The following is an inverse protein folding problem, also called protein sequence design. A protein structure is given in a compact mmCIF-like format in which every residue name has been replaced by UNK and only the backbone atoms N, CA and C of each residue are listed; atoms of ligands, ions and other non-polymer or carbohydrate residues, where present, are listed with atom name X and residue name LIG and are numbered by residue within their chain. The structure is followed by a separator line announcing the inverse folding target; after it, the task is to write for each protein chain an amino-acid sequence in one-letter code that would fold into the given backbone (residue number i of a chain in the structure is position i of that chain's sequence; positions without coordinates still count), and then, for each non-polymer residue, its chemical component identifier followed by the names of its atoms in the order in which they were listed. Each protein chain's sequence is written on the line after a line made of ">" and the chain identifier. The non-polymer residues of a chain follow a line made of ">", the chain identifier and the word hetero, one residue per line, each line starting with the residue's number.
data_IF_630529846026
#
_entry.id   IF_630529846026
#
_cell.length_a   1.000
_cell.length_b   1.000
_cell.length_c   1.000
_cell.angle_alpha   90.00
_cell.angle_beta   90.00
_cell.angle_gamma   90.00
#
_symmetry.space_group_name_H-M   'P 1'
#
loop_
_entity.id
_entity.type
_entity.pdbx_description
1 polymer ?
#
# COMPACT_ATOMS: atom_id res chain seq x y z
N UNK A 1 -10.36 2.48 -2.40
CA UNK A 1 -10.18 4.36 -1.87
C UNK A 1 -8.58 4.24 -2.38
N UNK A 2 -7.67 3.71 -1.55
CA UNK A 2 -6.40 3.48 -1.49
C UNK A 2 -5.54 3.88 -2.81
N UNK A 3 -6.47 3.37 -3.81
CA UNK A 3 -5.84 3.38 -5.26
C UNK A 3 -5.78 4.40 -6.00
N UNK A 4 -7.08 4.71 -6.16
CA UNK A 4 -7.49 6.33 -6.11
C UNK A 4 -7.11 7.53 -5.91
N UNK A 5 -6.41 7.46 -5.01
CA UNK A 5 -6.18 8.41 -4.09
C UNK A 5 -4.63 8.28 -4.09
N UNK A 6 -3.82 7.17 -4.37
CA UNK A 6 -2.01 7.28 -5.01
C UNK A 6 -2.65 7.77 -6.70
N UNK A 7 -3.11 7.05 -7.48
CA UNK A 7 -3.55 7.35 -8.91
C UNK A 7 -3.21 9.17 -8.89
N UNK A 8 -3.70 9.58 -8.42
CA UNK A 8 -4.34 11.49 -8.48
C UNK A 8 -3.11 12.01 -8.01
N UNK A 9 -2.06 11.29 -7.09
CA UNK A 9 -1.12 11.95 -6.25
C UNK A 9 0.21 12.11 -7.36
N UNK A 10 -0.28 10.54 -7.94
CA UNK A 10 0.90 10.56 -9.07
C UNK A 10 1.18 11.71 -10.11
N UNK A 11 -0.19 11.60 -10.79
CA UNK A 11 -0.45 12.07 -11.85
C UNK A 11 -0.21 14.12 -11.28
N UNK A 12 -0.35 14.40 -10.17
CA UNK A 12 -0.15 15.91 -10.14
C UNK A 12 1.34 15.86 -9.17
N UNK A 13 2.19 15.04 -9.30
CA UNK A 13 3.64 15.73 -8.83
C UNK A 13 4.54 14.26 -9.41
N UNK A 14 5.49 14.83 -10.21
CA UNK A 14 6.32 13.59 -10.85
C UNK A 14 7.40 13.07 -9.91
N UNK A 15 7.52 14.03 -8.61
CA UNK A 15 8.52 13.82 -7.84
C UNK A 15 8.50 12.57 -6.66
N UNK A 16 6.93 12.08 -6.96
CA UNK A 16 5.96 10.92 -6.15
C UNK A 16 6.47 9.60 -7.20
N UNK A 17 6.64 8.62 -6.75
CA UNK A 17 6.91 7.17 -7.17
C UNK A 17 6.19 6.39 -6.58
N UNK A 18 5.29 5.25 -6.94
CA UNK A 18 4.55 4.42 -6.22
C UNK A 18 6.06 3.09 -6.51
N UNK A 19 5.83 2.45 -5.57
CA UNK A 19 6.44 1.17 -5.43
C UNK A 19 6.55 -0.08 -6.41
N UNK A 20 7.21 -0.60 -6.60
CA UNK A 20 6.88 -1.74 -7.96
C UNK A 20 6.98 -2.74 -6.57
N UNK A 21 6.23 -3.84 -7.07
CA UNK A 21 6.29 -5.24 -5.89
C UNK A 21 6.44 -6.33 -6.70
N UNK A 22 7.76 -6.84 -5.52
CA UNK A 22 7.84 -8.85 -6.74
C UNK A 22 6.70 -9.46 -6.36
N UNK A 23 6.60 -10.70 -7.49
CA UNK A 23 5.68 -11.49 -6.95
C UNK A 23 6.17 -13.19 -7.82
N UNK A 24 6.01 -13.83 -7.45
CA UNK A 24 6.53 -15.56 -8.08
C UNK A 24 5.15 -15.82 -8.72
N UNK A 25 4.08 -15.25 -8.95
CA UNK A 25 3.44 -15.81 -10.13
C UNK A 25 3.69 -15.18 -11.55
N UNK A 26 3.82 -15.82 -12.51
CA UNK A 26 3.24 -15.81 -13.73
C UNK A 26 3.05 -14.70 -14.03
N UNK A 27 3.65 -13.73 -15.13
CA UNK A 27 2.77 -12.74 -15.80
C UNK A 27 1.91 -13.07 -16.27
N UNK A 28 0.70 -11.76 -15.98
CA UNK A 28 -0.42 -12.01 -17.36
C UNK A 28 -0.42 -11.12 -18.23
N UNK A 29 -1.32 -11.81 -19.30
CA UNK A 29 -1.37 -10.45 -20.26
C UNK A 29 -1.10 -9.26 -19.98
N UNK A 30 0.04 -8.27 -20.73
CA UNK A 30 -0.09 -6.89 -20.93
C UNK A 30 0.79 -6.34 -19.11
N UNK A 31 1.03 -7.25 -18.25
CA UNK A 31 1.98 -7.06 -17.62
C UNK A 31 3.54 -7.06 -17.79
N UNK A 32 4.21 -6.31 -17.14
CA UNK A 32 5.51 -5.79 -17.81
C UNK A 32 6.62 -5.73 -16.79
N UNK A 33 7.69 -6.42 -16.41
CA UNK A 33 8.61 -6.97 -15.73
C UNK A 33 9.06 -5.40 -15.36
N UNK A 34 9.30 -5.30 -14.11
CA UNK A 34 9.71 -3.75 -13.45
C UNK A 34 8.80 -2.68 -13.59
N UNK A 35 7.88 -2.74 -14.28
CA UNK A 35 6.94 -1.61 -14.44
C UNK A 35 5.37 -2.32 -13.38
N UNK A 36 4.72 -3.87 -13.49
CA UNK A 36 3.75 -3.86 -13.24
C UNK A 36 4.21 -5.23 -11.56
N UNK A 37 4.67 -5.74 -11.87
CA UNK A 37 6.01 -6.81 -11.02
C UNK A 37 7.56 -6.38 -10.95
N UNK A 38 8.34 -7.11 -10.54
CA UNK A 38 9.68 -7.58 -10.45
C UNK A 38 9.28 -9.21 -10.43
N UNK A 39 9.22 -9.96 -11.21
CA UNK A 39 8.43 -11.12 -11.50
C UNK A 39 10.20 -12.50 -11.33
N UNK A 40 9.72 -13.35 -10.72
CA UNK A 40 11.06 -13.96 -9.85
C UNK A 40 10.54 -15.47 -10.02
N UNK A 41 11.50 -15.99 -9.40
CA UNK A 41 11.12 -17.84 -8.76
C UNK A 41 11.17 -17.59 -7.38
N UNK A 42 10.38 -18.97 -7.02
CA UNK A 42 9.93 -18.95 -5.49
C UNK A 42 11.55 -19.17 -4.99
N UNK A 43 12.56 -19.65 -5.36
CA UNK A 43 13.99 -19.52 -5.10
C UNK A 43 14.89 -18.16 -4.90
N UNK A 44 14.51 -17.88 -5.95
CA UNK A 44 14.67 -15.88 -5.98
C UNK A 44 14.34 -15.27 -5.05
N UNK A 45 13.11 -15.35 -4.58
CA UNK A 45 12.13 -14.67 -3.52
C UNK A 45 12.81 -15.11 -2.27
N UNK A 46 12.72 -16.30 -1.74
CA UNK A 46 12.79 -17.43 -0.88
C UNK A 46 14.65 -16.61 0.04
N UNK A 47 15.35 -16.97 -1.13
CA UNK A 47 16.69 -16.29 -0.92
C UNK A 47 16.56 -14.90 -0.58
N UNK A 48 16.09 -13.89 -1.24
CA UNK A 48 16.07 -12.31 -1.36
C UNK A 48 15.85 -12.17 -0.16
N UNK A 49 13.92 -12.88 0.66
CA UNK A 49 13.28 -12.70 2.28
C UNK A 49 15.23 -12.93 3.31
N UNK A 50 15.47 -14.17 2.95
CA UNK A 50 16.95 -14.52 4.12
C UNK A 50 18.20 -13.54 3.95
N UNK A 51 17.79 -12.40 2.93
CA UNK A 51 19.02 -11.34 2.55
C UNK A 51 18.34 -10.55 3.29
N UNK A 52 17.49 -10.48 3.55
CA UNK A 52 16.82 -9.17 4.56
C UNK A 52 16.20 -8.38 3.44
N UNK A 53 16.34 -8.61 1.87
CA UNK A 53 15.73 -7.88 0.64
C UNK A 53 14.44 -7.53 0.59
N UNK A 54 13.66 -7.60 1.18
CA UNK A 54 12.06 -6.67 1.47
C UNK A 54 11.66 -6.17 2.59
N UNK A 55 10.85 -5.14 2.18
CA UNK A 55 10.31 -3.72 3.64
C UNK A 55 9.46 -4.70 4.37
N UNK A 56 8.57 -5.63 3.02
CA UNK A 56 7.43 -6.68 3.56
C UNK A 56 7.12 -7.42 2.26
N UNK A 57 6.88 -9.02 2.63
CA UNK A 57 6.55 -9.68 2.37
C UNK A 57 5.25 -10.31 2.44
N UNK A 58 4.76 -11.25 1.51
CA UNK A 58 3.43 -11.98 1.96
C UNK A 58 3.16 -13.64 0.85
N UNK A 59 2.66 -14.31 1.37
CA UNK A 59 2.46 -15.45 0.39
C UNK A 59 0.33 -15.45 0.41
N UNK A 60 0.35 -15.30 -0.93
CA UNK A 60 -1.45 -15.08 -1.55
C UNK A 60 -1.39 -15.99 -2.24
N UNK A 61 -2.71 -16.89 -1.86
CA UNK A 61 -3.53 -17.69 -2.71
C UNK A 61 -2.11 -18.48 -3.64
N UNK A 62 -0.81 -19.10 -2.90
CA UNK A 62 0.03 -20.15 -3.22
C UNK A 62 1.20 -19.27 -3.64
N UNK A 63 1.14 -18.06 -4.09
CA UNK A 63 2.01 -17.25 -4.55
C UNK A 63 2.83 -16.56 -3.64
N UNK A 64 4.04 -15.91 -3.54
CA UNK A 64 4.76 -14.87 -3.18
C UNK A 64 4.55 -13.75 -3.79
N UNK A 65 4.50 -12.24 -2.44
CA UNK A 65 4.67 -10.97 -2.85
C UNK A 65 5.13 -10.40 -2.47
N UNK A 66 6.07 -9.15 -2.30
CA UNK A 66 6.58 -7.90 -1.67
C UNK A 66 6.99 -7.04 -2.24
N UNK A 67 7.66 -6.29 -1.39
CA UNK A 67 7.77 -4.86 -1.80
C UNK A 67 9.92 -4.91 -1.61
N UNK A 68 10.20 -5.22 -2.61
CA UNK A 68 11.91 -5.31 -2.52
C UNK A 68 12.26 -3.38 -2.14
N UNK A 69 13.27 -4.08 -1.25
CA UNK A 69 13.96 -2.39 -0.44
C UNK A 69 14.90 -1.88 -1.39
N UNK A 70 15.82 -2.42 -2.11
CA UNK A 70 16.95 -1.73 -2.52
C UNK A 70 16.08 -0.69 -3.98
N UNK A 71 15.50 -0.79 -4.69
CA UNK A 71 14.86 0.33 -5.57
C UNK A 71 14.03 1.59 -4.79
N UNK A 72 13.32 1.14 -3.07
CA UNK A 72 12.86 2.05 -2.23
C UNK A 72 14.07 2.54 -1.98
N UNK A 73 14.87 2.31 -1.65
CA UNK A 73 15.97 3.27 -0.88
C UNK A 73 16.92 3.82 -2.19
N UNK A 74 16.93 3.43 -3.10
CA UNK A 74 17.28 4.22 -4.43
C UNK A 74 16.33 5.39 -4.97
N UNK A 75 15.53 5.21 -4.83
CA UNK A 75 14.40 6.35 -5.13
C UNK A 75 14.61 7.81 -4.00
N UNK A 76 14.26 6.99 -2.80
CA UNK A 76 14.74 7.71 -1.74
C UNK A 76 16.03 8.67 -1.80
N UNK A 77 17.16 8.09 -1.96
CA UNK A 77 18.08 8.67 -2.34
C UNK A 77 18.35 9.59 -3.53
N UNK A 78 17.73 9.34 -4.36
CA UNK A 78 17.65 10.47 -5.44
C UNK A 78 16.81 11.83 -5.02
N UNK A 79 15.80 11.89 -3.66
CA UNK A 79 15.40 12.89 -3.53
C UNK A 79 14.26 12.73 -3.65
N UNK A 80 13.43 11.49 -3.96
CA UNK A 80 12.15 11.49 -4.06
C UNK A 80 11.08 10.96 -3.04
N UNK A 81 9.95 11.11 -2.84
CA UNK A 81 8.93 10.13 -2.06
C UNK A 81 8.57 9.40 -3.04
N UNK A 82 8.38 8.01 -2.15
CA UNK A 82 7.93 6.90 -2.63
C UNK A 82 6.76 6.49 -1.50
N UNK A 83 5.99 5.87 -2.63
CA UNK A 83 4.06 5.29 -1.86
C UNK A 83 4.48 3.99 -1.90
N UNK A 84 3.80 3.25 -0.59
CA UNK A 84 3.83 1.98 -0.72
C UNK A 84 2.77 1.72 -0.25
N UNK A 85 1.41 1.31 -1.74
CA UNK A 85 0.06 0.82 -0.94
C UNK A 85 0.03 -0.52 -0.86
N UNK A 86 -0.03 -0.86 0.51
CA UNK A 86 -0.27 -1.93 1.43
C UNK A 86 -1.13 -2.10 2.57
N UNK A 87 -1.77 -3.35 2.33
CA UNK A 87 -2.42 -3.96 3.80
C UNK A 87 -1.75 -3.92 5.14
N UNK A 88 -2.73 -4.02 6.49
CA UNK A 88 -2.29 -3.26 7.77
C UNK A 88 -0.43 -4.28 7.76
N UNK A 89 -0.99 -5.50 7.50
CA UNK A 89 0.75 -6.69 7.80
C UNK A 89 1.58 -5.96 7.41
N UNK A 90 1.32 -5.85 5.88
CA UNK A 90 2.30 -4.93 5.61
C UNK A 90 2.96 -4.20 5.89
N UNK A 91 1.58 -3.17 6.12
CA UNK A 91 2.23 -1.85 6.67
C UNK A 91 3.18 -2.23 8.57
N UNK A 92 2.91 -3.22 9.08
CA UNK A 92 3.23 -3.55 10.33
C UNK A 92 5.06 -3.67 10.27
N UNK A 93 5.25 -4.79 8.92
CA UNK A 93 6.24 -5.29 8.67
C UNK A 93 6.88 -3.97 8.27
N UNK A 94 6.99 -3.26 7.46
CA UNK A 94 7.47 -1.64 6.95
C UNK A 94 8.18 -1.24 8.51
N UNK A 95 7.09 -1.11 9.37
CA UNK A 95 7.26 -0.60 10.31
C UNK A 95 8.72 -1.02 11.19
N UNK A 96 8.80 -2.37 11.20
CA UNK A 96 9.99 -2.91 11.84
C UNK A 96 11.36 -2.84 10.82
N UNK A 97 10.99 -2.98 9.60
CA UNK A 97 12.11 -2.72 8.91
C UNK A 97 12.78 -1.37 8.13
N UNK A 98 11.45 -0.50 8.27
CA UNK A 98 11.87 0.93 8.11
C UNK A 98 11.06 1.85 8.83
N UNK A 99 11.59 2.27 10.44
CA UNK A 99 10.60 2.85 11.30
C UNK A 99 10.50 4.23 11.07
N UNK A 100 11.43 5.20 9.83
CA UNK A 100 11.09 6.26 9.66
C UNK A 100 10.25 6.50 8.71
N UNK A 101 9.54 5.19 8.24
CA UNK A 101 8.25 5.83 6.98
C UNK A 101 7.31 6.34 8.09
N UNK A 102 6.53 7.01 6.94
CA UNK A 102 5.29 7.73 6.85
C UNK A 102 3.90 6.85 7.08
N UNK A 103 2.89 6.41 8.07
CA UNK A 103 2.27 5.86 8.26
C UNK A 103 1.23 6.38 8.07
N UNK A 104 0.17 6.11 7.01
CA UNK A 104 -1.26 6.66 7.07
C UNK A 104 -2.51 6.14 6.11
N UNK A 105 -3.57 5.83 7.73
CA UNK A 105 -4.36 4.95 7.61
C UNK A 105 -5.89 5.71 6.69
N UNK A 106 -6.09 5.50 5.12
CA UNK A 106 -7.44 5.60 4.56
C UNK A 106 -8.39 4.78 5.26
N UNK A 107 -9.87 5.99 6.06
CA UNK A 107 -10.76 5.36 6.63
C UNK A 107 -11.64 5.68 5.71
N UNK A 108 -13.09 4.81 5.54
CA UNK A 108 -14.41 5.32 4.99
C UNK A 108 -14.77 6.03 5.75
N UNK A 109 -15.84 7.07 5.09
CA UNK A 109 -16.78 8.45 6.11
C UNK A 109 -17.00 7.27 7.25
N UNK A 110 -17.70 6.04 7.35
CA UNK A 110 -19.03 5.04 7.51
C UNK A 110 -18.99 4.06 7.15
N UNK A 111 -19.10 2.90 8.41
CA UNK A 111 -19.59 1.37 7.90
C UNK A 111 -20.46 1.17 6.99
N UNK A 112 -21.48 1.90 7.02
CA UNK A 112 -22.26 2.12 5.77
C UNK A 112 -22.01 2.04 4.18
N UNK A 113 -20.61 3.49 4.54
CA UNK A 113 -20.14 3.71 3.40
C UNK A 113 -19.29 2.73 2.53
N UNK A 114 -18.62 2.29 3.74
CA UNK A 114 -18.06 1.10 3.49
C UNK A 114 -18.36 0.15 2.61
N UNK A 115 -19.82 -0.64 3.41
CA UNK A 115 -20.65 -1.50 3.09
C UNK A 115 -21.54 -1.24 1.76
N UNK A 116 -21.84 0.01 0.96
CA UNK A 116 -22.23 0.15 -0.08
C UNK A 116 -20.82 0.46 -1.25
N UNK A 117 -19.98 0.82 -0.75
CA UNK A 117 -18.43 0.81 -1.78
C UNK A 117 -18.50 -0.76 -1.93
N UNK A 118 -18.37 -1.89 -1.28
CA UNK A 118 -17.95 -3.03 -1.22
C UNK A 118 -19.07 -3.26 -2.73
N UNK A 119 -20.81 -3.46 -2.20
CA UNK A 119 -21.51 -3.50 -2.56
C UNK A 119 -21.53 -3.17 -4.40
N UNK A 120 -21.07 -2.10 -4.41
CA UNK A 120 -21.29 -1.18 -5.62
C UNK A 120 -20.23 -2.13 -6.99
N UNK A 121 -19.08 -2.89 -6.25
CA UNK A 121 -18.70 -3.85 -6.90
C UNK A 121 -18.96 -4.88 -7.61
N UNK A 122 -20.09 -5.23 -7.17
CA UNK A 122 -21.27 -6.02 -8.14
C UNK A 122 -21.82 -7.16 -8.39
N UNK A 123 -20.46 -8.03 -7.85
CA UNK A 123 -20.92 -9.37 -7.57
C UNK A 123 -20.85 -10.58 -6.22
N UNK A 124 -20.88 -9.50 -5.39
CA UNK A 124 -20.52 -10.26 -4.18
C UNK A 124 -21.78 -10.84 -3.12
N UNK A 125 -22.31 -11.69 -2.82
CA UNK A 125 -22.95 -12.53 -1.73
C UNK A 125 -23.35 -11.69 -0.44
N UNK A 126 -23.99 -11.94 0.21
CA UNK A 126 -24.11 -11.32 1.49
C UNK A 126 -22.91 -11.97 2.58
N UNK A 127 -22.52 -12.87 2.14
CA UNK A 127 -21.44 -13.36 3.04
C UNK A 127 -20.27 -12.82 2.99
N UNK A 128 -19.69 -12.55 1.60
CA UNK A 128 -18.45 -12.32 1.40
C UNK A 128 -18.77 -11.04 1.50
N UNK A 129 -19.42 -10.24 1.55
CA UNK A 129 -19.38 -8.79 2.37
C UNK A 129 -19.29 -8.26 3.59
N UNK A 130 -19.86 -9.49 4.70
CA UNK A 130 -19.92 -9.39 5.85
C UNK A 130 -18.13 -9.99 6.44
N UNK A 131 -17.58 -10.77 5.35
CA UNK A 131 -16.33 -10.93 5.34
C UNK A 131 -15.59 -10.04 5.25
N UNK A 132 -15.53 -8.81 4.17
CA UNK A 132 -14.84 -8.10 4.06
C UNK A 132 -15.67 -6.67 4.68
N UNK A 133 -16.34 -6.88 5.13
CA UNK A 133 -16.50 -5.46 6.62
C UNK A 133 -15.97 -6.07 8.13
N UNK A 134 -15.78 -7.19 8.02
CA UNK A 134 -15.59 -7.71 9.53
C UNK A 134 -13.38 -7.64 9.36
N UNK A 135 -13.49 -7.88 7.78
CA UNK A 135 -12.00 -7.85 7.45
C UNK A 135 -11.27 -6.49 8.08
N UNK A 136 -12.27 -5.59 7.49
CA UNK A 136 -11.97 -3.67 7.41
C UNK A 136 -12.25 -3.38 9.18
N UNK A 137 -12.94 -4.21 9.49
CA UNK A 137 -13.28 -3.67 11.31
C UNK A 137 -11.65 -4.40 11.90
N UNK A 138 -10.99 -6.05 11.77
CA UNK A 138 -10.07 -5.79 12.32
C UNK A 138 -8.79 -5.17 11.81
N UNK A 139 -8.44 -4.45 10.27
CA UNK A 139 -7.94 -3.37 10.13
C UNK A 139 -7.56 -2.29 10.93
N UNK A 140 -9.08 -2.16 11.12
CA UNK A 140 -9.05 -0.49 12.13
C UNK A 140 -8.42 -1.05 13.70
N UNK A 141 -8.43 -2.00 14.12
CA UNK A 141 -7.87 -2.60 15.59
C UNK A 141 -6.15 -2.12 15.18
N UNK A 142 -5.45 -1.53 13.98
CA UNK A 142 -4.12 -1.29 14.04
C UNK A 142 -3.90 0.49 14.17
N UNK A 143 -4.64 1.04 14.07
CA UNK A 143 -5.20 2.53 13.76
C UNK A 143 -3.91 3.23 14.86
N UNK A 144 -4.01 2.66 16.20
CA UNK A 144 -3.16 3.10 17.04
C UNK A 144 -1.34 3.05 16.66
N UNK A 145 -1.25 2.11 15.35
CA UNK A 145 0.48 2.26 14.86
C UNK A 145 0.74 3.19 13.66
N UNK A 146 -0.37 3.60 13.17
CA UNK A 146 -0.01 4.59 12.32
C UNK A 146 0.25 5.89 12.93
N UNK A 147 0.93 7.03 11.63
CA UNK A 147 1.37 8.14 12.19
C UNK A 147 -0.25 9.50 11.91
N UNK A 148 -1.00 9.12 10.79
CA UNK A 148 -2.21 10.11 10.26
C UNK A 148 -3.15 8.93 9.98
N UNK A 149 -4.47 9.47 10.02
CA UNK A 149 -5.34 8.80 9.31
C UNK A 149 -6.42 10.00 8.25
N UNK A 150 -6.45 10.01 7.33
CA UNK A 150 -7.61 10.42 6.28
C UNK A 150 -8.64 10.36 6.01
N UNK A 151 -9.75 10.70 6.49
CA UNK A 151 -11.12 9.82 6.37
C UNK A 151 -11.39 10.36 4.18
N UNK A 152 -11.34 9.13 3.69
CA UNK A 152 -11.89 9.33 2.19
C UNK A 152 -13.59 9.41 2.13
N UNK A 153 -14.15 10.63 2.47
CA UNK A 153 -15.26 11.12 2.34
C UNK A 153 -15.78 11.54 0.89
N UNK A 154 -14.51 12.79 0.49
CA UNK A 154 -14.46 13.31 -0.73
C UNK A 154 -13.50 13.18 -1.05
N UNK A 155 -13.35 12.79 -2.60
CA UNK A 155 -11.82 11.93 -2.95
C UNK A 155 -11.08 13.02 -3.20
N UNK A 156 -11.63 14.49 -3.57
CA UNK A 156 -10.20 16.20 -3.58
C UNK A 156 -9.97 15.71 -2.54
N UNK A 157 -10.63 16.18 -1.27
CA UNK A 157 -10.20 16.31 0.09
C UNK A 157 -9.44 15.08 0.39
N UNK A 158 -9.66 14.29 0.17
CA UNK A 158 -8.51 13.09 1.01
C UNK A 158 -7.55 13.06 -0.02
N UNK A 159 -7.41 13.55 -0.98
CA UNK A 159 -6.01 13.42 -1.95
C UNK A 159 -5.24 14.32 -1.29
N UNK A 160 -5.68 15.83 -1.06
CA UNK A 160 -5.42 17.22 -0.44
C UNK A 160 -4.80 16.77 0.72
N UNK A 161 -5.94 16.09 1.59
CA UNK A 161 -4.94 16.08 3.27
C UNK A 161 -3.91 14.89 2.83
N UNK A 162 -3.81 14.20 2.14
CA UNK A 162 -1.96 13.17 1.83
C UNK A 162 -1.26 14.24 1.49
N UNK A 163 -1.42 15.00 0.85
CA UNK A 163 -0.49 15.90 0.19
C UNK A 163 -0.02 17.21 0.91
N UNK A 164 -0.83 17.15 2.22
CA UNK A 164 -0.51 18.21 3.20
C UNK A 164 0.46 17.41 4.20
N UNK A 165 0.30 15.70 4.17
CA UNK A 165 0.77 15.48 5.13
C UNK A 165 1.94 14.86 4.69
N UNK A 166 2.09 14.56 3.47
CA UNK A 166 3.65 14.53 2.66
C UNK A 166 4.64 15.73 2.81
N UNK A 167 4.11 17.18 2.22
CA UNK A 167 4.58 17.93 2.34
C UNK A 167 5.08 18.65 4.17
N UNK A 168 4.25 18.36 4.63
CA UNK A 168 4.34 18.81 5.87
C UNK A 168 5.44 17.93 7.05
N UNK A 169 5.90 16.41 6.20
CA UNK A 169 6.67 15.57 6.65
C UNK A 169 7.97 15.92 6.17
N UNK A 170 8.48 16.70 5.06
CA UNK A 170 9.57 17.68 5.03
C UNK A 170 9.85 18.15 5.85
N UNK A 171 9.40 19.15 6.50
CA UNK A 171 9.19 20.23 7.51
C UNK A 171 9.90 19.37 8.77
N UNK A 172 9.82 18.29 9.18
CA UNK A 172 9.52 17.93 10.34
C UNK A 172 11.18 17.99 10.62
N UNK A 173 11.16 18.35 12.34
CA UNK A 173 12.55 18.11 12.93
C UNK A 173 12.81 16.89 13.16
N UNK A 174 14.06 16.50 12.74
CA UNK A 174 14.27 14.81 13.15
C UNK A 174 15.41 14.96 14.62
#
# INVERSE_FOLDING_TARGET
>A
GKGTIVKRILKSDGKVHLSVSATTRNPREGEEEGVSYYFMSDEQFVKAVGEGGFLEHASVHGHYYGTPKAPVMSQLKAGRDVILEIDVQGAMQVKESYPDGVFIFILPPSVDALRSRIMHRGTESEEDIQVRLGAAQREMEYLEHYDYYVVNDDLEKAVDSVKKIMAAEHWKVT
#
